data_IF_645527887622
#
_entry.id   IF_645527887622
#
_cell.length_a   1.000
_cell.length_b   1.000
_cell.length_c   1.000
_cell.angle_alpha   90.00
_cell.angle_beta   90.00
_cell.angle_gamma   90.00
#
_symmetry.space_group_name_H-M   'P 1'
#
loop_
_entity.id
_entity.type
_entity.pdbx_description
1 polymer ?
#
# COMPACT_ATOMS: atom_id res chain seq x y z
N UNK A 1 -8.83 9.50 -16.48
CA UNK A 1 -8.58 10.33 -15.42
C UNK A 1 -6.96 10.27 -15.51
N UNK A 2 -6.23 11.31 -15.49
CA UNK A 2 -4.94 11.60 -15.51
C UNK A 2 -3.54 11.18 -14.88
N UNK A 3 -4.25 11.06 -13.53
CA UNK A 3 -3.44 10.54 -12.21
C UNK A 3 -3.43 9.03 -12.24
N UNK A 4 -4.34 8.26 -12.87
CA UNK A 4 -4.01 6.56 -12.82
C UNK A 4 -4.40 5.90 -14.63
N UNK A 5 -3.97 7.11 -15.47
CA UNK A 5 -4.15 6.66 -16.93
C UNK A 5 -5.22 5.98 -17.47
N UNK A 6 -6.09 6.00 -16.34
CA UNK A 6 -7.67 5.18 -17.29
C UNK A 6 -7.79 3.78 -16.70
N UNK A 7 -6.31 3.73 -15.62
CA UNK A 7 -6.07 1.69 -15.10
C UNK A 7 -6.87 1.29 -14.20
N UNK A 8 -7.68 2.96 -13.27
CA UNK A 8 -8.66 2.32 -12.12
C UNK A 8 -7.71 2.22 -11.03
N UNK A 9 -6.52 1.80 -11.01
CA UNK A 9 -5.70 1.23 -9.78
C UNK A 9 -3.99 2.03 -10.03
N UNK A 10 -3.13 2.10 -9.21
CA UNK A 10 -2.16 2.42 -8.95
C UNK A 10 -1.39 1.74 -7.59
N UNK A 11 -0.13 1.78 -7.76
CA UNK A 11 0.61 1.05 -6.87
C UNK A 11 0.68 0.96 -5.72
N UNK A 12 0.55 0.77 -4.91
CA UNK A 12 -0.18 0.69 -3.39
C UNK A 12 1.07 1.70 -3.03
N UNK A 13 0.65 3.29 -2.41
CA UNK A 13 1.50 3.76 -2.44
C UNK A 13 2.48 3.80 -0.62
N UNK A 14 1.56 3.06 0.28
CA UNK A 14 1.99 2.70 1.21
C UNK A 14 2.74 1.86 1.57
N UNK A 15 2.83 0.75 0.84
CA UNK A 15 4.14 -0.54 0.79
C UNK A 15 5.04 -0.09 -0.23
N UNK A 16 4.78 0.78 -1.72
CA UNK A 16 5.40 0.78 -2.63
C UNK A 16 5.70 -0.23 -3.39
N UNK A 17 4.31 -0.97 -3.60
CA UNK A 17 4.03 -2.45 -4.41
C UNK A 17 4.66 -3.68 -3.72
N UNK A 18 5.46 -3.58 -2.51
CA UNK A 18 5.80 -4.60 -1.82
C UNK A 18 4.79 -5.83 -1.08
N UNK A 19 3.42 -5.31 -1.07
CA UNK A 19 2.63 -5.79 -0.28
C UNK A 19 2.43 -6.13 0.89
N UNK A 20 3.72 -5.78 1.69
CA UNK A 20 3.85 -5.95 2.89
C UNK A 20 4.35 -4.39 3.49
N UNK A 21 4.81 -4.12 4.92
CA UNK A 21 5.04 -3.46 5.41
C UNK A 21 6.12 -3.40 6.79
N UNK A 22 6.84 -3.07 6.92
CA UNK A 22 8.32 -2.88 7.98
C UNK A 22 7.12 -2.63 8.74
N UNK A 23 6.50 -2.78 9.96
CA UNK A 23 5.93 -1.97 11.18
C UNK A 23 6.19 -2.66 12.49
N UNK A 24 6.18 -2.16 13.63
CA UNK A 24 6.45 -2.50 14.77
C UNK A 24 5.63 -1.78 15.77
N UNK A 25 4.53 -2.00 17.19
CA UNK A 25 4.22 -1.45 17.40
C UNK A 25 5.37 -0.62 18.68
N UNK A 26 6.68 -1.26 19.03
CA UNK A 26 7.01 -0.89 20.03
C UNK A 26 8.34 0.09 18.94
N UNK A 27 8.69 1.06 20.09
CA UNK A 27 9.39 2.19 19.70
C UNK A 27 10.46 1.61 19.31
N UNK A 28 11.42 0.93 20.45
CA UNK A 28 13.03 0.25 19.71
C UNK A 28 12.47 -1.25 19.56
N UNK A 29 12.03 -1.88 18.82
CA UNK A 29 12.29 -2.95 18.58
C UNK A 29 13.50 -3.74 18.30
N UNK A 30 13.09 -4.97 19.17
CA UNK A 30 14.30 -5.77 18.51
C UNK A 30 14.53 -6.43 17.44
N UNK A 31 13.14 -6.97 16.73
CA UNK A 31 12.77 -7.60 15.83
C UNK A 31 11.41 -6.75 14.75
N UNK A 32 11.34 -6.32 13.85
CA UNK A 32 10.66 -5.66 12.80
C UNK A 32 10.25 -7.26 12.02
N UNK A 33 8.77 -7.46 12.19
CA UNK A 33 8.14 -8.36 11.04
C UNK A 33 7.46 -7.77 10.11
N UNK A 34 7.84 -8.33 8.88
CA UNK A 34 7.16 -7.90 7.67
C UNK A 34 5.12 -8.21 7.99
N UNK A 35 4.12 -7.10 8.13
CA UNK A 35 3.40 -6.71 8.05
C UNK A 35 2.25 -6.81 6.66
N UNK A 36 1.22 -7.71 6.50
CA UNK A 36 0.80 -7.22 5.15
C UNK A 36 0.19 -6.28 5.44
N UNK A 37 0.01 -5.11 3.77
CA UNK A 37 0.34 -3.74 4.02
C UNK A 37 -1.68 -3.72 4.16
N UNK A 38 -1.85 -2.86 5.20
CA UNK A 38 -3.34 -2.89 5.38
C UNK A 38 -4.17 -2.28 4.35
N UNK A 39 -3.64 -1.27 3.55
CA UNK A 39 -3.94 -0.20 2.91
C UNK A 39 -4.59 -1.13 0.87
N UNK A 40 -3.49 -2.20 1.00
CA UNK A 40 -3.45 -3.19 -0.14
C UNK A 40 -3.67 -4.05 -0.09
N UNK A 41 -4.31 -5.01 1.70
CA UNK A 41 -4.16 -6.02 1.78
C UNK A 41 -3.60 -7.27 0.88
N UNK A 42 -2.15 -6.55 0.91
CA UNK A 42 -1.38 -7.71 0.30
C UNK A 42 -1.09 -7.58 -1.35
N UNK A 43 -2.34 -7.13 -2.09
CA UNK A 43 -2.69 -7.02 -3.51
C UNK A 43 -1.49 -6.06 -4.70
N UNK A 44 -0.73 -5.57 -3.74
CA UNK A 44 0.43 -4.70 -4.38
C UNK A 44 -0.06 -3.46 -5.02
N UNK A 45 -1.64 -3.55 -5.16
CA UNK A 45 -2.02 -2.19 -5.79
C UNK A 45 -3.34 -1.45 -4.89
N UNK A 46 -3.55 -0.30 -5.35
CA UNK A 46 -5.03 0.21 -4.54
C UNK A 46 -5.44 0.99 -5.77
N UNK A 47 -7.22 1.43 -5.65
CA UNK A 47 -8.14 1.40 -6.32
C UNK A 47 -7.45 2.83 -6.46
N UNK A 48 -7.84 3.42 -7.65
CA UNK A 48 -7.35 5.13 -7.66
C UNK A 48 -8.52 5.49 -7.44
N UNK A 49 -8.77 6.60 -6.16
CA UNK A 49 -10.19 7.45 -5.92
C UNK A 49 -10.10 9.05 -6.08
N UNK A 50 -9.31 9.30 -6.76
CA UNK A 50 -8.76 10.42 -7.48
C UNK A 50 -10.29 10.38 -8.86
N UNK A 51 -10.97 8.97 -9.02
CA UNK A 51 -11.31 9.25 -10.20
C UNK A 51 -12.64 8.56 -9.94
N UNK A 52 -13.22 8.91 -8.69
CA UNK A 52 -14.72 8.69 -8.72
C UNK A 52 -15.27 9.43 -9.45
N UNK A 53 -15.56 9.53 -10.45
CA UNK A 53 -16.59 10.54 -11.29
C UNK A 53 -17.02 9.58 -12.79
#
# INVERSE_FOLDING_TARGET
CNICKGIGYYACKLCNGNGTIKWSPLHDPVFINPCVCPTCSGFKVQRCLNCVG
#
